data_IF_071487650044
#
_entry.id   IF_071487650044
#
_cell.length_a   1.000
_cell.length_b   1.000
_cell.length_c   1.000
_cell.angle_alpha   90.00
_cell.angle_beta   90.00
_cell.angle_gamma   90.00
#
_symmetry.space_group_name_H-M   'P 1'
#
loop_
_entity.id
_entity.type
_entity.pdbx_description
1 polymer ?
#
# COMPACT_ATOMS: atom_id res chain seq x y z
N UNK A 1 5.97 13.20 11.19
CA UNK A 1 6.36 12.98 10.00
C UNK A 1 6.72 11.82 9.50
N UNK A 2 6.44 11.23 8.89
CA UNK A 2 7.26 10.17 8.63
C UNK A 2 8.98 9.94 8.08
N UNK A 3 9.37 8.98 8.62
CA UNK A 3 10.32 8.66 8.61
C UNK A 3 10.74 7.59 7.39
N UNK A 4 10.71 8.43 5.78
CA UNK A 4 10.49 7.88 4.79
C UNK A 4 12.28 6.75 4.46
N UNK A 5 13.48 6.94 5.65
CA UNK A 5 15.02 6.17 5.75
C UNK A 5 14.31 4.60 5.99
N UNK A 6 13.16 5.19 7.60
CA UNK A 6 12.84 4.11 7.81
C UNK A 6 12.48 3.05 7.33
N UNK A 7 11.49 3.62 6.50
CA UNK A 7 10.54 3.17 5.88
C UNK A 7 11.22 2.01 4.73
N UNK A 8 12.41 2.86 3.73
CA UNK A 8 13.32 2.39 3.08
C UNK A 8 13.86 1.28 3.62
N UNK A 9 14.50 0.99 4.84
CA UNK A 9 15.42 0.00 5.35
C UNK A 9 14.28 -1.33 5.66
N UNK A 10 13.08 -0.98 6.10
CA UNK A 10 12.56 -2.13 6.82
C UNK A 10 12.08 -2.85 5.38
N UNK A 11 11.14 -2.41 4.28
CA UNK A 11 11.44 -2.40 3.10
C UNK A 11 12.54 -3.56 2.31
N UNK A 12 13.94 -3.33 2.02
CA UNK A 12 15.06 -3.16 1.71
C UNK A 12 15.60 -4.94 2.66
N UNK A 13 15.49 -4.62 4.11
CA UNK A 13 15.81 -6.00 4.32
C UNK A 13 14.62 -6.83 4.68
N UNK A 14 13.44 -6.59 3.89
CA UNK A 14 12.62 -8.19 4.19
C UNK A 14 11.91 -8.42 2.42
N UNK A 15 12.67 -7.68 1.33
CA UNK A 15 12.38 -7.86 -0.34
C UNK A 15 12.62 -9.05 -0.19
N UNK A 16 13.88 -10.21 0.38
CA UNK A 16 14.09 -11.49 -0.17
C UNK A 16 12.58 -12.17 0.10
N UNK A 17 12.13 -12.17 1.30
CA UNK A 17 11.08 -12.80 2.43
C UNK A 17 9.48 -12.06 1.69
N UNK A 18 9.85 -11.05 1.06
CA UNK A 18 7.88 -10.29 0.94
C UNK A 18 7.15 -11.29 0.43
N UNK A 19 7.41 -11.98 -0.90
CA UNK A 19 6.58 -12.22 -1.61
C UNK A 19 5.67 -13.46 -0.81
N UNK A 20 6.18 -14.32 0.18
CA UNK A 20 6.18 -15.27 1.11
C UNK A 20 4.81 -14.82 1.86
N UNK A 21 4.70 -13.60 2.27
CA UNK A 21 4.00 -13.02 3.25
C UNK A 21 2.97 -11.87 2.89
N UNK A 22 3.42 -11.38 2.08
CA UNK A 22 2.37 -10.37 0.92
C UNK A 22 1.25 -10.65 0.27
N UNK A 23 0.56 -11.58 0.73
CA UNK A 23 -0.48 -12.30 0.51
C UNK A 23 -1.52 -10.80 0.17
N UNK A 24 -2.19 -10.34 1.20
CA UNK A 24 -3.00 -9.15 1.04
C UNK A 24 -2.81 -8.49 0.15
N UNK A 25 -1.46 -7.92 -0.08
CA UNK A 25 -0.87 -7.17 -0.77
C UNK A 25 -1.25 -7.39 -2.81
N UNK A 26 -0.85 -9.33 -2.54
CA UNK A 26 -0.68 -9.49 -4.17
C UNK A 26 -2.58 -9.50 -4.18
N UNK A 27 -3.19 -10.13 -3.52
CA UNK A 27 -4.74 -9.91 -4.04
C UNK A 27 -5.04 -8.99 -3.89
N UNK A 28 -4.41 -7.71 -3.55
CA UNK A 28 -5.29 -6.46 -3.65
C UNK A 28 -4.72 -5.99 -5.03
N UNK A 29 -3.54 -5.99 -5.34
CA UNK A 29 -2.73 -5.34 -6.55
C UNK A 29 -4.00 -6.21 -7.63
N UNK A 30 -4.06 -7.71 -7.57
CA UNK A 30 -5.12 -8.78 -8.96
C UNK A 30 -6.31 -7.85 -9.18
N UNK A 31 -7.19 -7.83 -7.68
CA UNK A 31 -8.02 -7.17 -7.70
C UNK A 31 -7.97 -5.43 -8.38
N UNK A 32 -7.13 -4.94 -8.59
CA UNK A 32 -6.70 -3.60 -8.18
C UNK A 32 -7.08 -3.41 -10.16
N UNK A 33 -5.98 -3.85 -10.50
CA UNK A 33 -5.78 -4.77 -12.37
C UNK A 33 -7.11 -5.28 -12.88
N UNK A 34 -8.23 -5.74 -12.16
CA UNK A 34 -9.17 -6.40 -12.88
C UNK A 34 -10.32 -5.36 -12.45
N UNK A 35 -10.45 -4.49 -11.57
CA UNK A 35 -10.97 -3.35 -11.70
C UNK A 35 -10.91 -2.44 -12.51
N UNK A 36 -9.57 -1.92 -13.15
CA UNK A 36 -9.23 -1.27 -13.82
C UNK A 36 -9.30 -1.61 -15.52
N UNK A 37 -9.55 -2.54 -15.51
CA UNK A 37 -9.52 -3.45 -16.99
C UNK A 37 -10.00 -2.95 -18.05
N UNK A 38 -11.26 -2.40 -17.64
CA UNK A 38 -11.68 -1.13 -18.31
C UNK A 38 -10.77 0.17 -19.09
N UNK A 39 -10.12 0.37 -18.46
CA UNK A 39 -9.15 1.41 -18.49
C UNK A 39 -8.01 1.46 -19.11
N UNK A 40 -7.23 0.42 -19.08
CA UNK A 40 -5.91 -0.47 -19.56
C UNK A 40 -6.32 -0.65 -20.75
N UNK A 41 -5.33 -0.56 -21.59
CA UNK A 41 -5.54 -0.49 -23.25
C UNK A 41 -3.87 -0.87 -23.82
N UNK A 42 -3.79 -1.77 -24.73
CA UNK A 42 -2.41 -1.99 -25.27
C UNK A 42 -1.86 -0.65 -25.78
N UNK A 43 -0.57 -0.69 -25.59
CA UNK A 43 0.69 0.97 -25.87
C UNK A 43 0.34 1.34 -24.41
N UNK A 44 -0.42 1.45 -23.87
CA UNK A 44 -0.51 2.08 -22.83
C UNK A 44 0.86 2.44 -21.76
N UNK A 45 1.19 3.75 -21.58
CA UNK A 45 2.03 4.26 -20.70
C UNK A 45 1.94 4.73 -19.29
N UNK A 46 2.38 3.39 -18.81
CA UNK A 46 2.21 3.41 -17.57
C UNK A 46 3.59 3.36 -16.10
N UNK A 47 3.05 4.05 -15.01
CA UNK A 47 3.47 4.49 -13.78
C UNK A 47 3.34 3.55 -12.56
N UNK A 48 3.80 2.78 -12.27
CA UNK A 48 3.67 2.43 -10.98
C UNK A 48 4.38 3.03 -9.80
N UNK A 49 3.81 3.46 -8.63
CA UNK A 49 4.12 3.57 -7.24
C UNK A 49 4.59 3.36 -6.60
N UNK A 50 5.71 2.94 -5.87
CA UNK A 50 5.68 2.58 -4.52
C UNK A 50 5.03 0.74 -5.11
N UNK A 51 6.25 0.74 -6.08
CA UNK A 51 5.38 -1.39 -7.25
C UNK A 51 6.51 -2.43 -6.19
N UNK A 52 7.52 -1.61 -5.30
CA UNK A 52 7.70 -2.97 -4.47
C UNK A 52 7.89 -4.37 -5.66
N UNK A 53 8.09 -5.48 -5.22
CA UNK A 53 8.02 -6.81 -5.90
C UNK A 53 7.39 -6.83 -7.50
N UNK A 54 6.63 -5.61 -7.45
CA UNK A 54 6.03 -5.47 -8.90
C UNK A 54 5.18 -6.37 -9.56
N UNK A 55 4.01 -6.17 -8.59
CA UNK A 55 2.48 -7.50 -8.74
C UNK A 55 1.86 -6.69 -9.61
N UNK A 56 1.68 -5.33 -9.59
CA UNK A 56 0.91 -4.71 -10.89
C UNK A 56 1.93 -4.95 -12.26
N UNK A 57 2.67 -4.94 -12.25
CA UNK A 57 3.79 -4.95 -13.79
C UNK A 57 3.37 -6.33 -14.08
N UNK A 58 3.39 -7.02 -13.24
CA UNK A 58 3.15 -8.90 -13.57
C UNK A 58 1.77 -9.29 -14.02
N UNK A 59 0.96 -8.91 -13.29
CA UNK A 59 -0.60 -8.67 -13.92
C UNK A 59 -1.12 -8.12 -15.28
N UNK A 60 -0.47 -7.22 -15.44
CA UNK A 60 -0.28 -6.58 -16.59
C UNK A 60 -0.15 -6.92 -17.88
N UNK A 61 1.07 -7.45 -18.00
CA UNK A 61 2.25 -7.51 -19.16
C UNK A 61 1.53 -8.92 -19.37
N UNK A 62 0.64 -9.70 -18.64
CA UNK A 62 -0.22 -11.08 -19.15
C UNK A 62 -1.46 -11.23 -19.66
N UNK A 63 -1.80 -9.27 -19.36
CA UNK A 63 -2.99 -9.30 -20.17
C UNK A 63 -3.14 -8.44 -21.18
N UNK A 64 -1.91 -7.49 -21.47
CA UNK A 64 -2.14 -6.32 -22.81
C UNK A 64 -0.57 -6.09 -23.22
N UNK A 65 -0.62 -5.80 -24.26
CA UNK A 65 0.67 -5.99 -25.24
C UNK A 65 1.21 -4.33 -25.35
N UNK A 66 2.03 -4.64 -25.45
CA UNK A 66 3.45 -3.42 -25.89
C UNK A 66 3.58 -2.00 -24.84
N UNK A 67 2.97 -2.66 -23.19
CA UNK A 67 2.66 -1.88 -22.52
C UNK A 67 3.74 -1.63 -22.33
N UNK A 68 4.01 0.49 -21.86
CA UNK A 68 5.70 0.56 -21.32
C UNK A 68 4.88 1.12 -19.83
N UNK A 69 6.11 0.19 -18.80
CA UNK A 69 5.32 0.84 -17.16
C UNK A 69 7.07 1.20 -16.62
N UNK A 70 6.85 2.00 -16.14
CA UNK A 70 7.62 2.55 -14.78
C UNK A 70 7.43 2.39 -13.63
N UNK A 71 8.50 1.53 -12.82
CA UNK A 71 8.21 0.99 -11.36
C UNK A 71 9.08 2.26 -11.11
N UNK A 72 8.43 2.87 -9.73
CA UNK A 72 8.94 3.60 -8.49
C UNK A 72 8.63 2.94 -7.75
N UNK A 73 10.46 2.99 -6.74
CA UNK A 73 10.38 2.51 -5.54
C UNK A 73 10.74 3.22 -5.09
N UNK A 74 11.08 3.39 -3.45
CA UNK A 74 12.08 3.95 -2.63
C UNK A 74 13.17 3.22 -2.20
N UNK A 75 12.92 1.52 -1.99
CA UNK A 75 13.67 0.58 -1.73
C UNK A 75 14.41 -0.53 -2.81
N UNK A 76 15.58 -0.31 -2.74
CA UNK A 76 15.88 -0.89 -3.96
C UNK A 76 16.38 -2.22 -3.99
N UNK A 77 16.04 -2.78 -3.20
CA UNK A 77 16.28 -4.23 -3.12
C UNK A 77 14.82 -4.76 -3.44
N UNK A 78 13.62 -3.97 -3.59
CA UNK A 78 12.48 -4.42 -4.03
C UNK A 78 11.95 -4.42 -5.37
N UNK A 79 13.13 -3.74 -5.94
CA UNK A 79 13.57 -3.43 -7.36
C UNK A 79 14.06 -4.51 -7.86
N UNK A 80 14.89 -4.62 -7.37
CA UNK A 80 15.83 -5.78 -7.91
C UNK A 80 15.41 -7.13 -7.24
N UNK A 81 14.43 -7.42 -7.18
CA UNK A 81 13.41 -8.95 -6.71
C UNK A 81 13.23 -9.35 -8.09
N UNK A 82 12.87 -8.35 -8.91
CA UNK A 82 12.43 -8.82 -10.64
C UNK A 82 13.63 -9.27 -11.67
N UNK A 83 14.17 -10.63 -11.39
CA UNK A 83 15.53 -10.64 -12.27
C UNK A 83 15.43 -10.64 -13.36
N UNK A 84 14.30 -11.24 -14.54
CA UNK A 84 14.03 -11.07 -15.54
C UNK A 84 12.98 -10.58 -16.29
N UNK A 85 13.26 -9.23 -15.18
CA UNK A 85 12.08 -8.16 -15.78
C UNK A 85 12.48 -7.90 -17.32
N UNK A 86 11.36 -7.49 -18.33
CA UNK A 86 11.00 -7.30 -19.47
C UNK A 86 11.90 -5.89 -19.71
N UNK A 87 12.04 -6.01 -21.18
CA UNK A 87 13.00 -4.27 -21.33
C UNK A 87 11.71 -3.15 -21.59
N UNK A 88 10.68 -3.49 -21.42
CA UNK A 88 9.48 -2.50 -21.50
C UNK A 88 8.91 -2.26 -20.36
N UNK A 89 9.29 -3.30 -19.15
CA UNK A 89 9.72 -2.78 -17.60
C UNK A 89 10.47 -2.13 -17.22
N UNK A 90 10.66 -0.58 -16.60
CA UNK A 90 11.75 0.01 -16.13
C UNK A 90 11.61 0.56 -14.54
N UNK A 91 12.79 -0.55 -14.00
CA UNK A 91 12.56 0.51 -12.78
C UNK A 91 13.52 1.51 -12.40
N UNK A 92 12.88 2.33 -11.37
CA UNK A 92 13.40 3.76 -11.07
C UNK A 92 13.15 3.45 -9.56
N UNK A 93 14.85 4.13 -8.77
CA UNK A 93 15.13 4.06 -7.63
C UNK A 93 14.50 5.98 -7.36
N UNK A 94 13.60 5.94 -7.04
CA UNK A 94 13.21 7.60 -6.15
C UNK A 94 12.00 6.88 -5.26
N UNK A 95 12.02 8.31 -4.40
CA UNK A 95 10.60 8.91 -3.57
C UNK A 95 9.79 9.20 -4.17
N UNK A 96 8.84 8.39 -4.11
CA UNK A 96 6.89 9.16 -5.10
C UNK A 96 6.51 10.71 -4.63
N UNK A 97 6.96 11.12 -3.75
CA UNK A 97 7.33 12.53 -3.36
C UNK A 97 7.74 13.50 -4.04
N UNK A 98 8.95 12.86 -4.52
CA UNK A 98 10.34 13.72 -5.42
C UNK A 98 10.22 12.69 -7.02
N UNK A 99 9.48 12.88 -7.68
CA UNK A 99 9.31 11.88 -9.13
C UNK A 99 10.18 12.48 -9.98
N UNK A 100 10.75 11.68 -10.50
CA UNK A 100 12.48 12.32 -11.35
C UNK A 100 11.92 12.73 -12.48
N UNK A 101 10.26 13.09 -13.01
CA UNK A 101 9.50 13.31 -14.30
C UNK A 101 9.35 14.96 -14.22
N UNK A 102 9.44 15.02 -15.62
CA UNK A 102 8.79 16.53 -15.53
C UNK A 102 7.27 16.36 -16.06
N UNK A 103 7.13 17.50 -15.40
CA UNK A 103 5.15 18.17 -16.25
C UNK A 103 5.03 18.00 -17.36
N UNK A 104 4.17 17.20 -17.88
CA UNK A 104 4.57 16.95 -19.45
C UNK A 104 3.40 15.42 -20.09
N UNK A 105 3.03 15.77 -19.43
CA UNK A 105 1.86 14.54 -19.80
C UNK A 105 1.76 13.65 -20.43
N UNK A 106 2.84 12.78 -19.78
CA UNK A 106 3.80 11.26 -20.16
C UNK A 106 3.13 9.82 -19.97
N UNK A 107 1.40 9.92 -19.11
CA UNK A 107 1.45 8.39 -18.74
C UNK A 107 -0.45 8.73 -18.76
N UNK A 108 -0.76 7.57 -19.24
CA UNK A 108 -2.20 7.13 -19.44
C UNK A 108 -2.31 6.75 -18.42
N UNK A 109 -1.97 5.66 -17.19
CA UNK A 109 -2.51 5.76 -16.13
C UNK A 109 -1.15 5.48 -15.21
N UNK A 110 -1.74 6.03 -13.87
CA UNK A 110 -0.76 5.95 -12.91
C UNK A 110 -1.10 4.67 -11.64
N UNK A 111 -0.77 3.83 -11.47
CA UNK A 111 -1.07 2.88 -10.54
C UNK A 111 0.10 3.03 -8.81
N UNK A 112 -1.23 2.96 -7.98
CA UNK A 112 -0.56 2.67 -6.75
C UNK A 112 -1.37 1.77 -5.84
N UNK A 113 -0.41 0.64 -4.96
CA UNK A 113 -0.94 -0.38 -4.12
C UNK A 113 -0.16 -0.96 -3.39
N UNK A 114 -0.95 0.25 -1.82
CA UNK A 114 0.04 -0.78 -0.90
C UNK A 114 1.41 0.85 -0.67
N UNK A 115 1.41 1.84 -1.26
CA UNK A 115 2.43 2.47 -0.45
C UNK A 115 1.91 3.83 -0.57
N UNK A 116 0.72 4.30 -0.81
CA UNK A 116 -0.18 5.73 -0.74
C UNK A 116 -0.20 6.14 1.07
N UNK A 117 -0.20 5.09 1.84
CA UNK A 117 -0.37 5.02 3.18
C UNK A 117 0.73 5.31 4.02
N UNK A 118 2.13 5.54 3.37
CA UNK A 118 3.70 6.32 3.91
C UNK A 118 3.65 7.20 3.66
N UNK A 119 2.49 7.86 3.42
CA UNK A 119 2.38 9.72 3.28
C UNK A 119 2.12 10.69 4.46
N UNK A 120 2.49 11.58 4.48
CA UNK A 120 2.32 12.40 5.69
C UNK A 120 0.83 12.91 4.80
N UNK A 121 0.85 13.63 3.93
CA UNK A 121 0.05 14.18 2.95
C UNK A 121 -0.26 13.92 1.36
N UNK A 122 -1.04 13.98 0.52
CA UNK A 122 -1.47 14.00 -0.58
C UNK A 122 -1.82 15.03 -1.47
N UNK A 123 -1.53 16.03 -0.96
CA UNK A 123 -2.23 17.23 -1.39
C UNK A 123 -1.09 17.42 -2.81
N UNK A 124 -0.11 17.63 -2.79
CA UNK A 124 1.13 18.10 -3.46
C UNK A 124 1.39 16.69 -4.27
N UNK A 125 1.63 15.77 -3.85
CA UNK A 125 1.58 14.08 -4.95
C UNK A 125 0.29 14.71 -5.82
N UNK A 126 -1.31 14.57 -5.23
CA UNK A 126 -2.31 14.29 -6.52
C UNK A 126 -1.62 15.59 -7.48
N UNK A 127 -1.43 16.92 -6.89
CA UNK A 127 -1.35 17.81 -8.17
C UNK A 127 -0.61 17.37 -8.73
N UNK A 128 0.69 16.55 -8.62
CA UNK A 128 1.38 16.71 -9.25
C UNK A 128 1.25 15.37 -10.54
N UNK A 129 0.84 14.26 -9.96
CA UNK A 129 0.22 12.98 -10.68
C UNK A 129 -0.81 13.61 -11.29
N UNK A 130 -1.55 14.34 -11.42
CA UNK A 130 -2.39 15.41 -12.30
C UNK A 130 -1.43 15.89 -13.51
N UNK A 131 -0.34 16.49 -13.13
CA UNK A 131 0.33 17.17 -14.30
C UNK A 131 1.23 16.10 -15.34
N UNK A 132 1.48 14.92 -14.41
CA UNK A 132 2.20 13.73 -15.29
C UNK A 132 1.05 13.10 -16.04
N UNK A 133 -0.54 12.98 -16.07
CA UNK A 133 -0.78 12.12 -16.38
C UNK A 133 -1.70 12.88 -17.92
N UNK A 134 -1.95 12.39 -19.16
CA UNK A 134 -2.03 12.77 -20.52
C UNK A 134 -3.60 13.27 -20.34
N UNK A 135 -4.56 14.01 -21.07
CA UNK A 135 -6.22 14.79 -21.06
C UNK A 135 -6.80 12.95 -21.36
N UNK A 136 -7.30 13.06 -20.26
CA UNK A 136 -8.34 11.19 -20.00
C UNK A 136 -7.72 9.75 -19.31
N UNK A 137 -6.35 10.92 -18.88
CA UNK A 137 -5.74 9.76 -18.20
C UNK A 137 -6.19 9.30 -16.69
N UNK A 138 -5.97 8.43 -16.06
CA UNK A 138 -6.86 7.70 -14.53
C UNK A 138 -5.73 7.85 -13.48
N UNK A 139 -5.63 7.91 -12.80
CA UNK A 139 -4.68 7.32 -11.53
C UNK A 139 -5.67 5.97 -10.46
N UNK A 140 -5.27 5.01 -10.36
CA UNK A 140 -5.46 3.82 -9.98
C UNK A 140 -5.01 2.91 -8.81
N UNK A 141 -5.87 3.26 -7.63
CA UNK A 141 -4.87 3.02 -6.19
C UNK A 141 -5.54 2.08 -5.11
N UNK A 142 -4.98 1.68 -4.91
CA UNK A 142 -5.63 0.89 -3.56
C UNK A 142 -4.73 0.97 -2.41
N UNK A 143 -5.37 1.32 -1.05
CA UNK A 143 -4.54 1.47 0.20
C UNK A 143 -5.50 0.72 1.41
N UNK A 144 -4.83 0.46 2.44
CA UNK A 144 -5.06 0.13 3.81
C UNK A 144 -5.75 1.93 4.47
N UNK A 145 -7.26 1.50 5.09
CA UNK A 145 -7.96 2.71 5.46
C UNK A 145 -7.87 2.64 7.39
N UNK A 146 -8.10 4.04 7.72
CA UNK A 146 -8.12 3.59 9.54
C UNK A 146 -9.11 2.62 9.87
N UNK A 147 -9.87 1.65 9.30
CA UNK A 147 -10.75 0.71 9.87
C UNK A 147 -9.46 -0.68 10.43
N UNK A 148 -8.91 -0.88 9.48
CA UNK A 148 -7.73 -1.46 9.26
C UNK A 148 -7.03 -2.05 10.62
N UNK A 149 -7.51 -3.62 11.30
CA UNK A 149 -6.76 -3.81 12.41
C UNK A 149 -7.27 -3.29 13.46
N UNK A 150 -8.48 -3.24 13.73
CA UNK A 150 -9.52 -2.76 14.29
C UNK A 150 -9.85 -3.32 15.43
N UNK A 151 -9.67 -4.50 15.01
CA UNK A 151 -9.83 -5.69 16.34
C UNK A 151 -8.48 -6.20 16.96
N UNK A 152 -7.28 -5.53 16.46
CA UNK A 152 -5.85 -5.76 17.31
C UNK A 152 -5.97 -4.33 17.69
N UNK A 153 -6.44 -3.52 17.68
CA UNK A 153 -6.31 -1.73 18.41
C UNK A 153 -7.34 -2.25 19.74
N UNK A 154 -8.66 -2.42 19.73
CA UNK A 154 -9.65 -3.12 20.46
C UNK A 154 -8.90 -3.78 21.39
N UNK A 155 -8.54 -5.20 21.25
CA UNK A 155 -7.85 -5.76 21.98
C UNK A 155 -6.39 -5.29 22.99
N UNK A 156 -5.57 -4.34 22.33
CA UNK A 156 -4.33 -3.38 22.45
C UNK A 156 -4.82 -2.81 23.71
N UNK A 157 -5.95 -1.68 23.44
CA UNK A 157 -6.52 -0.80 24.52
C UNK A 157 -7.53 -1.89 25.48
N UNK A 158 -8.10 -2.78 25.29
CA UNK A 158 -8.72 -3.69 26.61
C UNK A 158 -7.38 -4.39 27.50
N UNK A 159 -6.57 -4.62 27.15
CA UNK A 159 -5.10 -5.20 28.03
C UNK A 159 -3.82 -4.18 28.29
N UNK A 160 -4.08 -2.85 27.93
CA UNK A 160 -3.44 -2.05 28.15
C UNK A 160 -1.84 -2.09 27.40
N UNK A 161 -2.01 -3.10 26.32
CA UNK A 161 -0.87 -3.65 25.09
C UNK A 161 -0.91 -2.15 24.37
N UNK A 162 0.14 -1.33 24.56
CA UNK A 162 0.49 -0.23 23.86
C UNK A 162 1.45 -0.87 22.51
N UNK A 163 1.18 -1.15 21.37
CA UNK A 163 1.45 -1.50 20.16
C UNK A 163 1.18 -0.48 19.53
N UNK A 164 2.29 -0.06 18.80
CA UNK A 164 2.61 0.83 18.07
C UNK A 164 1.62 0.64 16.77
N UNK A 165 0.52 0.68 16.61
CA UNK A 165 -0.13 0.33 15.04
C UNK A 165 -0.23 1.82 14.67
N UNK A 166 0.41 1.66 13.02
CA UNK A 166 0.17 3.20 12.80
C UNK A 166 -1.85 3.59 12.09
N UNK A 167 -1.31 4.96 12.56
CA UNK A 167 -2.72 5.89 11.99
C UNK A 167 -2.35 5.58 10.93
N UNK A 168 -3.66 4.96 9.90
CA UNK A 168 -3.86 4.79 8.20
C UNK A 168 -4.59 5.62 7.81
N UNK A 169 -5.03 6.90 6.94
CA UNK A 169 -5.75 7.59 6.17
C UNK A 169 -7.35 7.24 5.98
N UNK A 170 -8.40 7.87 5.97
CA UNK A 170 -9.47 7.72 6.45
C UNK A 170 -9.42 8.17 4.30
N UNK A 171 -10.49 7.02 4.19
CA UNK A 171 -10.81 6.74 2.51
C UNK A 171 -11.49 8.24 2.53
N UNK A 172 -12.43 8.78 3.26
CA UNK A 172 -13.01 10.24 2.47
C UNK A 172 -11.80 11.33 2.78
N UNK A 173 -10.35 11.62 3.65
CA UNK A 173 -9.86 12.47 3.03
C UNK A 173 -9.03 12.04 1.88
N UNK A 174 -8.91 10.90 1.15
CA UNK A 174 -7.81 10.55 -0.12
C UNK A 174 -8.67 10.86 -1.05
N UNK A 175 -10.08 10.87 -0.83
CA UNK A 175 -11.22 10.95 -1.98
C UNK A 175 -11.07 13.05 -1.94
N UNK A 176 -11.46 13.41 -0.84
CA UNK A 176 -11.38 15.27 -1.05
C UNK A 176 -9.69 15.79 -1.02
N UNK A 177 -8.99 15.21 -1.30
CA UNK A 177 -7.64 15.17 -1.99
C UNK A 177 -7.52 14.87 -3.50
N UNK A 178 -8.13 14.19 -3.68
CA UNK A 178 -8.39 13.85 -5.32
C UNK A 178 -9.09 14.65 -5.88
N UNK A 179 -10.45 14.76 -5.74
CA UNK A 179 -11.11 16.06 -5.77
C UNK A 179 -10.65 17.76 -6.15
N UNK A 180 -10.01 17.79 -4.86
CA UNK A 180 -9.39 19.57 -4.98
C UNK A 180 -7.84 18.94 -5.89
N UNK A 181 -7.06 18.27 -6.32
CA UNK A 181 -6.29 17.70 -6.94
C UNK A 181 -7.38 17.68 -8.47
N UNK A 182 -8.51 17.95 -8.80
CA UNK A 182 -9.01 18.51 -10.17
C UNK A 182 -9.01 16.86 -10.49
N UNK A 183 -8.96 15.85 -9.72
CA UNK A 183 -9.94 14.51 -10.65
C UNK A 183 -10.93 14.40 -10.19
N UNK A 184 -11.90 13.33 -11.49
CA UNK A 184 -13.12 13.22 -11.20
C UNK A 184 -13.22 11.68 -10.79
N UNK A 185 -14.33 11.15 -10.05
CA UNK A 185 -14.30 9.63 -9.66
C UNK A 185 -14.56 8.93 -10.80
N UNK A 186 -14.74 7.70 -10.90
CA UNK A 186 -14.58 6.92 -11.84
C UNK A 186 -15.67 5.86 -10.75
N UNK A 187 -14.63 4.83 -10.25
CA UNK A 187 -14.45 3.93 -9.56
C UNK A 187 -14.13 4.35 -7.68
N UNK A 188 -15.34 3.99 -7.15
CA UNK A 188 -14.71 4.03 -5.78
C UNK A 188 -15.81 3.02 -4.85
N UNK A 189 -14.21 1.75 -4.43
CA UNK A 189 -14.99 0.55 -3.99
C UNK A 189 -14.19 0.26 -2.41
N UNK A 190 -14.90 -0.19 -1.36
CA UNK A 190 -14.20 -0.53 0.24
C UNK A 190 -14.03 -2.33 -0.60
N UNK A 191 -13.55 -2.83 0.09
CA UNK A 191 -12.66 -4.25 0.59
C UNK A 191 -12.78 -4.97 1.94
N UNK A 192 -12.91 -5.32 2.38
CA UNK A 192 -13.02 -6.37 3.78
C UNK A 192 -12.03 -7.46 3.70
N UNK A 193 -11.28 -7.82 3.64
CA UNK A 193 -9.79 -9.07 4.11
C UNK A 193 -9.67 -9.38 4.90
N UNK A 194 -10.61 -10.66 5.52
CA UNK A 194 -10.10 -11.29 7.11
C UNK A 194 -8.97 -12.33 7.05
N UNK A 195 -7.83 -12.28 7.93
CA UNK A 195 -7.23 -13.32 7.79
C UNK A 195 -7.30 -13.76 8.89
N UNK A 196 -7.03 -15.26 9.44
CA UNK A 196 -7.41 -15.51 10.42
C UNK A 196 -6.09 -16.26 11.20
N UNK A 197 -5.47 -15.94 12.69
CA UNK A 197 -4.24 -16.56 13.03
C UNK A 197 -4.35 -17.61 13.98
N UNK A 198 -3.15 -18.39 14.90
CA UNK A 198 -3.25 -19.40 15.52
C UNK A 198 -3.50 -18.57 17.05
N UNK A 199 -3.34 -17.50 17.12
CA UNK A 199 -3.36 -16.64 18.14
C UNK A 199 -2.71 -15.04 17.79
N UNK A 200 -2.83 -14.09 18.50
CA UNK A 200 -2.57 -12.73 18.37
C UNK A 200 -0.86 -12.57 18.25
N UNK A 201 -0.50 -12.86 18.78
CA UNK A 201 1.64 -13.16 19.30
C UNK A 201 1.96 -13.59 16.79
N UNK A 202 1.11 -14.73 16.76
CA UNK A 202 1.28 -14.61 15.12
C UNK A 202 1.10 -14.15 14.66
N UNK A 203 -0.61 -12.95 14.78
CA UNK A 203 -0.61 -12.10 13.62
C UNK A 203 0.75 -10.68 13.88
N UNK A 204 0.95 -10.46 15.11
CA UNK A 204 1.84 -9.51 14.97
C UNK A 204 3.24 -9.93 14.83
N UNK A 205 3.50 -10.99 14.64
CA UNK A 205 5.06 -11.33 13.92
C UNK A 205 4.79 -11.57 12.74
N UNK A 206 3.86 -11.86 11.73
CA UNK A 206 3.39 -11.63 10.12
C UNK A 206 3.31 -10.04 9.91
N UNK A 207 2.69 -8.85 10.57
CA UNK A 207 3.00 -7.75 10.17
C UNK A 207 4.13 -7.21 10.43
N UNK A 208 5.34 -7.47 11.17
CA UNK A 208 6.56 -7.50 11.51
C UNK A 208 7.56 -8.30 9.94
N UNK A 209 6.80 -9.20 9.37
CA UNK A 209 7.69 -10.12 8.27
C UNK A 209 7.05 -9.06 6.97
N UNK A 210 6.30 -8.20 6.79
CA UNK A 210 5.85 -7.55 5.31
C UNK A 210 6.19 -5.98 5.71
N UNK A 211 7.22 -5.83 6.80
CA UNK A 211 7.44 -4.50 7.02
C UNK A 211 6.67 -3.07 7.36
N UNK A 212 5.41 -3.62 7.62
CA UNK A 212 4.43 -2.53 8.11
C UNK A 212 4.75 -1.78 8.98
N UNK A 213 5.67 -2.57 10.19
CA UNK A 213 6.26 -2.39 11.56
C UNK A 213 6.89 -0.53 11.83
N UNK A 214 6.24 0.20 10.96
CA UNK A 214 6.81 1.60 11.53
C UNK A 214 6.21 1.80 12.46
N UNK A 215 7.40 1.54 13.80
CA UNK A 215 7.85 2.48 15.18
C UNK A 215 7.96 3.90 14.95
N UNK A 216 7.14 4.64 14.86
CA UNK A 216 7.57 5.76 15.45
C UNK A 216 7.53 5.95 16.62
N UNK A 217 8.63 6.60 17.40
CA UNK A 217 9.38 6.67 19.17
C UNK A 217 7.77 7.14 19.73
N UNK A 218 6.76 6.29 19.77
CA UNK A 218 5.16 6.81 20.26
C UNK A 218 4.86 5.38 21.06
N UNK A 219 6.28 3.73 21.22
CA UNK A 219 6.05 2.94 22.24
C UNK A 219 6.40 4.22 23.06
N UNK A 220 5.64 4.00 24.05
CA UNK A 220 5.43 4.66 25.32
C UNK A 220 6.50 3.59 25.98
N UNK A 221 7.26 4.16 26.87
CA UNK A 221 8.57 3.19 27.71
C UNK A 221 8.28 2.47 28.15
N UNK A 222 7.11 1.66 28.78
CA UNK A 222 6.02 0.71 29.11
C UNK A 222 5.95 -0.40 28.34
N UNK A 223 7.37 -1.47 29.08
CA UNK A 223 7.90 -2.55 28.37
C UNK A 223 6.57 -3.69 28.67
N UNK A 224 6.03 -4.11 27.68
CA UNK A 224 5.00 -4.90 27.30
C UNK A 224 4.98 -6.35 28.63
N UNK A 225 4.25 -6.42 29.61
CA UNK A 225 4.63 -7.61 30.33
C UNK A 225 3.67 -8.36 29.77
N UNK A 226 4.54 -9.91 30.03
CA UNK A 226 3.92 -10.96 30.56
C UNK A 226 2.53 -11.19 30.42
N UNK A 227 1.60 -10.19 31.61
CA UNK A 227 0.77 -10.32 32.18
C UNK A 227 -0.02 -9.78 31.12
N UNK A 228 0.10 -8.30 30.33
CA UNK A 228 -0.50 -7.47 29.53
C UNK A 228 -0.48 -8.73 28.29
N UNK A 229 0.65 -9.04 27.76
CA UNK A 229 0.52 -9.80 26.61
C UNK A 229 -0.39 -11.07 26.77
N UNK A 230 -0.61 -11.49 27.72
CA UNK A 230 -1.63 -13.12 27.89
C UNK A 230 -2.89 -12.14 27.86
N UNK A 231 -3.65 -10.86 28.57
CA UNK A 231 -4.45 -10.59 28.33
C UNK A 231 -5.06 -10.17 27.12
N UNK A 232 -3.88 -9.69 26.26
CA UNK A 232 -4.03 -9.48 24.94
C UNK A 232 -4.48 -10.57 23.75
N UNK A 233 -4.07 -11.19 24.41
CA UNK A 233 -4.31 -12.78 23.77
C UNK A 233 -5.66 -12.95 24.13
N UNK A 234 -6.16 -13.40 24.98
CA UNK A 234 -7.40 -13.65 25.67
C UNK A 234 -8.29 -12.88 24.90
N UNK A 235 -8.26 -11.45 24.98
CA UNK A 235 -9.12 -10.72 24.41
C UNK A 235 -9.34 -10.14 22.65
N UNK A 236 -7.99 -10.55 22.39
CA UNK A 236 -7.91 -11.07 20.63
C UNK A 236 -8.65 -12.08 20.25
N UNK A 237 -8.59 -13.23 20.65
CA UNK A 237 -9.47 -14.57 20.61
C UNK A 237 -11.11 -14.19 20.89
N UNK A 238 -11.46 -13.55 22.28
CA UNK A 238 -12.68 -13.16 22.78
C UNK A 238 -13.29 -12.58 21.36
N UNK A 239 -12.58 -11.42 21.03
CA UNK A 239 -13.47 -10.45 20.70
C UNK A 239 -13.66 -10.54 18.71
N UNK A 240 -13.08 -11.89 18.20
CA UNK A 240 -12.75 -12.14 16.66
C UNK A 240 -12.64 -13.37 16.08
N UNK A 241 -12.46 -14.21 17.41
CA UNK A 241 -11.60 -15.51 17.20
C UNK A 241 -10.56 -15.46 16.40
N UNK A 242 -9.51 -14.88 16.92
CA UNK A 242 -8.07 -14.47 16.25
C UNK A 242 -8.22 -13.77 14.82
N UNK A 243 -9.14 -13.53 14.43
CA UNK A 243 -8.89 -13.10 13.19
C UNK A 243 -8.52 -11.36 13.11
N UNK A 244 -8.39 -10.81 12.12
CA UNK A 244 -7.94 -9.37 11.26
C UNK A 244 -8.14 -8.79 10.32
N UNK A 245 -8.76 -8.06 10.64
CA UNK A 245 -9.39 -7.19 8.93
C UNK A 245 -8.58 -6.19 8.31
N UNK A 246 -8.48 -6.50 7.05
CA UNK A 246 -7.62 -5.24 6.46
C UNK A 246 -9.06 -5.22 5.76
N UNK A 247 -9.22 -3.27 5.89
CA UNK A 247 -10.18 -2.48 5.17
C UNK A 247 -9.63 -1.50 3.87
N UNK A 248 -9.80 -2.04 2.74
CA UNK A 248 -8.96 -1.51 1.46
C UNK A 248 -9.95 -0.70 1.08
N UNK A 249 -9.06 0.49 0.37
CA UNK A 249 -10.49 1.73 -0.47
C UNK A 249 -9.35 0.87 -1.88
N UNK A 250 -10.43 1.32 -2.85
CA UNK A 250 -9.67 1.20 -4.24
C UNK A 250 -10.52 1.75 -4.71
N UNK A 251 -9.44 2.80 -5.22
CA UNK A 251 -10.19 4.71 -6.23
C UNK A 251 -9.42 4.05 -7.78
N UNK A 252 -10.43 4.49 -8.69
CA UNK A 252 -10.06 4.81 -9.84
C UNK A 252 -10.91 6.40 -10.58
N UNK A 253 -9.70 7.45 -10.75
CA UNK A 253 -9.91 8.75 -10.46
C UNK A 253 -9.77 9.45 -12.30
N UNK A 254 -10.23 10.39 -12.95
CA UNK A 254 -9.59 10.74 -14.13
C UNK A 254 -9.34 12.16 -14.16
N UNK A 255 -8.37 12.26 -14.67
CA UNK A 255 -8.14 14.01 -15.05
C UNK A 255 -8.86 14.33 -16.03
#
# INVERSE_FOLDING_TARGET
MINKKIVQNNFNRKASIYNDFALIQKTAAQKLCDLANDFIHDNSVILDLGSGTSFIAKNLIEKRKNLKIFEVDIAPNMLNHWTNRPKNVSPILADIENLPFKNNETFDIIFSSFALQWLDSFDNLFTNLHSLLKKNGVVIFCLPTSKTFAEIKEASKKSDCNFAIRNLPDSLYIKEALVKARFKEKIFANDIISQKYSNAVDALKEFKKIGTNYSEKFATKKSITKINLQKFNVFFSQVNNNNTSWHLCYLIYQK
#
